data_IF_289358745243
#
_entry.id   IF_289358745243
#
_cell.length_a   1.000
_cell.length_b   1.000
_cell.length_c   1.000
_cell.angle_alpha   90.00
_cell.angle_beta   90.00
_cell.angle_gamma   90.00
#
_symmetry.space_group_name_H-M   'P 1'
#
loop_
_entity.id
_entity.type
_entity.pdbx_description
1 polymer ?
#
# COMPACT_ATOMS: atom_id res chain seq x y z
N UNK A 1 -50.85 -7.36 4.60
CA UNK A 1 -49.78 -7.98 5.30
C UNK A 1 -48.13 -7.31 4.07
N UNK A 2 -47.86 -6.30 4.80
CA UNK A 2 -46.70 -5.56 3.22
C UNK A 2 -45.84 -7.05 3.26
N UNK A 3 -45.55 -6.83 2.02
CA UNK A 3 -44.25 -7.59 1.89
C UNK A 3 -42.97 -6.55 2.13
N UNK A 4 -42.19 -7.03 2.81
CA UNK A 4 -41.11 -6.07 3.06
C UNK A 4 -39.81 -6.75 1.61
N UNK A 5 -39.76 -5.82 0.74
CA UNK A 5 -38.14 -5.87 -0.60
C UNK A 5 -37.04 -6.92 0.18
N UNK A 6 -36.90 -8.10 -0.07
CA UNK A 6 -35.64 -8.49 0.78
C UNK A 6 -34.72 -7.87 0.21
N UNK A 7 -34.40 -6.96 -0.47
CA UNK A 7 -33.50 -6.43 -0.78
C UNK A 7 -33.32 -5.19 0.22
N UNK A 8 -34.02 -4.48 0.81
CA UNK A 8 -34.21 -3.35 1.43
C UNK A 8 -32.87 -3.48 2.18
N UNK A 9 -31.86 -2.49 1.80
CA UNK A 9 -30.79 -2.25 3.16
C UNK A 9 -30.96 -1.44 4.09
N UNK A 10 -31.28 -1.37 5.49
CA UNK A 10 -31.63 -0.18 6.40
C UNK A 10 -30.19 0.20 6.63
N UNK A 11 -30.20 1.55 6.58
CA UNK A 11 -29.20 2.11 6.78
C UNK A 11 -29.38 3.03 8.28
N UNK A 12 -28.08 2.94 9.24
CA UNK A 12 -28.42 4.22 10.09
C UNK A 12 -27.14 5.00 10.42
N UNK A 13 -27.19 5.97 10.97
CA UNK A 13 -25.97 6.69 10.38
C UNK A 13 -26.13 8.15 12.29
N UNK A 14 -24.96 7.69 12.71
CA UNK A 14 -24.99 8.95 13.60
C UNK A 14 -23.75 10.16 13.06
N UNK A 15 -24.50 11.18 13.13
CA UNK A 15 -23.23 12.50 12.94
C UNK A 15 -23.18 12.73 14.00
N UNK A 16 -22.08 13.07 14.11
CA UNK A 16 -21.07 14.03 15.21
C UNK A 16 -20.65 15.06 14.25
N UNK A 17 -20.92 16.32 14.68
CA UNK A 17 -20.65 17.69 14.03
C UNK A 17 -19.98 18.76 15.51
N UNK A 18 -18.91 19.35 14.72
CA UNK A 18 -18.17 20.59 15.46
C UNK A 18 -17.61 19.54 16.25
N UNK A 19 -16.90 18.65 16.21
CA UNK A 19 -16.64 17.43 17.06
C UNK A 19 -15.11 18.07 18.45
N UNK A 20 -15.38 18.19 19.43
CA UNK A 20 -14.63 18.46 20.56
C UNK A 20 -13.45 17.12 21.10
N UNK A 21 -12.78 17.49 21.83
CA UNK A 21 -12.47 16.27 22.81
C UNK A 21 -13.07 15.56 24.11
N UNK A 22 -14.30 16.25 24.38
CA UNK A 22 -15.85 15.37 24.67
C UNK A 22 -15.90 14.46 24.22
N UNK A 23 -16.06 14.66 22.99
CA UNK A 23 -16.79 13.88 21.87
C UNK A 23 -15.89 12.41 21.53
N UNK A 24 -14.46 12.80 22.45
CA UNK A 24 -13.19 11.44 22.21
C UNK A 24 -13.90 10.08 22.70
N UNK A 25 -13.55 9.15 22.22
CA UNK A 25 -14.13 8.07 23.08
C UNK A 25 -13.95 6.94 21.62
N UNK A 26 -14.87 5.79 22.57
CA UNK A 26 -14.97 4.23 21.83
C UNK A 26 -16.77 4.10 21.65
N UNK A 27 -17.06 4.47 20.38
CA UNK A 27 -18.44 4.05 20.28
C UNK A 27 -18.32 2.70 19.56
N UNK A 28 -20.10 2.37 19.52
CA UNK A 28 -20.29 1.27 19.21
C UNK A 28 -21.81 1.37 18.50
N UNK A 29 -21.45 0.38 17.80
CA UNK A 29 -22.70 0.28 16.34
C UNK A 29 -23.13 -1.23 16.94
N UNK A 30 -24.21 -1.32 17.68
CA UNK A 30 -25.15 -2.62 18.01
C UNK A 30 -26.47 -2.73 16.96
N UNK A 31 -26.02 -4.03 16.40
CA UNK A 31 -27.91 -4.71 16.34
C UNK A 31 -28.13 -5.83 16.76
N UNK A 32 -29.35 -5.54 17.31
CA UNK A 32 -29.90 -6.42 18.20
C UNK A 32 -31.17 -6.85 17.48
N UNK A 33 -30.98 -8.41 17.23
CA UNK A 33 -32.42 -9.12 17.49
C UNK A 33 -33.01 -10.17 18.75
N UNK A 34 -34.05 -10.77 18.57
CA UNK A 34 -34.52 -11.95 19.18
C UNK A 34 -33.73 -13.03 19.67
N UNK A 35 -32.62 -13.28 18.21
CA UNK A 35 -31.43 -14.42 18.40
C UNK A 35 -30.54 -14.05 18.89
N UNK A 36 -29.83 -12.59 19.66
CA UNK A 36 -29.06 -11.79 19.72
C UNK A 36 -28.75 -10.63 19.66
N UNK A 37 -27.32 -10.07 19.40
CA UNK A 37 -26.49 -8.76 19.18
C UNK A 37 -25.51 -8.42 18.51
N UNK A 38 -25.09 -8.00 17.60
CA UNK A 38 -23.72 -7.90 17.01
C UNK A 38 -23.18 -6.55 17.43
N UNK A 39 -22.01 -6.04 17.00
CA UNK A 39 -21.05 -4.93 18.10
C UNK A 39 -20.32 -5.05 16.56
N UNK A 40 -19.83 -3.32 16.32
CA UNK A 40 -18.70 -3.33 15.79
C UNK A 40 -18.38 -1.83 16.57
N UNK A 41 -17.24 -1.58 16.92
CA UNK A 41 -16.74 -0.63 17.87
C UNK A 41 -16.08 0.53 16.92
N UNK A 42 -16.12 1.59 16.84
CA UNK A 42 -15.12 2.76 16.04
C UNK A 42 -14.13 3.90 17.24
N UNK A 43 -12.99 3.52 16.86
CA UNK A 43 -12.62 4.47 18.08
C UNK A 43 -12.89 6.50 17.38
N UNK A 44 -13.11 6.90 17.94
CA UNK A 44 -12.93 8.38 17.61
C UNK A 44 -11.85 9.05 18.33
N UNK A 45 -11.07 9.58 17.98
CA UNK A 45 -9.72 10.03 18.14
C UNK A 45 -9.12 11.48 18.05
N UNK A 46 -8.51 12.47 18.24
CA UNK A 46 -7.85 13.09 17.95
C UNK A 46 -6.15 13.00 17.23
N UNK A 47 -5.84 11.86 17.67
CA UNK A 47 -4.54 11.13 17.52
C UNK A 47 -4.27 11.22 15.88
N UNK A 48 -3.22 11.33 15.54
CA UNK A 48 -2.68 11.39 13.71
C UNK A 48 -3.16 9.67 13.62
N UNK A 49 -3.81 9.75 12.06
CA UNK A 49 -4.06 8.69 11.29
C UNK A 49 -3.11 7.94 11.05
N UNK A 50 -2.63 6.40 10.96
CA UNK A 50 -1.87 5.51 10.75
C UNK A 50 -0.85 5.79 9.27
N UNK A 51 0.21 6.32 10.11
CA UNK A 51 1.12 6.84 8.29
C UNK A 51 1.11 5.58 7.62
N UNK A 52 1.06 5.99 6.39
CA UNK A 52 1.21 5.15 4.82
C UNK A 52 2.33 5.34 4.20
N UNK A 53 3.38 4.71 4.14
CA UNK A 53 4.84 4.45 3.39
C UNK A 53 4.01 4.66 1.95
N UNK A 54 4.07 6.07 1.00
CA UNK A 54 3.85 5.73 -0.74
C UNK A 54 4.81 5.12 -1.29
N UNK A 55 5.76 5.47 -1.25
CA UNK A 55 7.04 5.41 -2.11
C UNK A 55 8.49 4.78 -1.14
N UNK A 56 9.11 3.84 -2.04
CA UNK A 56 10.62 3.49 -1.48
C UNK A 56 11.29 3.78 -2.92
N UNK A 57 12.38 4.35 -2.60
CA UNK A 57 13.35 4.58 -3.75
C UNK A 57 14.79 5.26 -3.90
N UNK A 58 15.40 5.14 -4.50
CA UNK A 58 16.80 5.92 -3.87
C UNK A 58 17.03 7.24 -4.08
N UNK A 59 17.84 7.89 -3.24
CA UNK A 59 18.06 9.67 -2.87
C UNK A 59 19.12 9.95 -4.11
N UNK A 60 19.20 11.42 -4.10
CA UNK A 60 19.80 11.77 -5.64
C UNK A 60 21.50 11.52 -5.14
N UNK A 61 22.24 10.85 -4.37
CA UNK A 61 23.73 10.43 -4.08
C UNK A 61 23.66 8.71 -4.77
N UNK A 62 22.65 8.78 -5.46
CA UNK A 62 22.77 7.01 -5.66
C UNK A 62 23.07 6.31 -5.05
N UNK A 63 22.63 6.52 -3.45
CA UNK A 63 23.20 4.98 -2.65
C UNK A 63 22.70 4.98 -1.43
N UNK A 64 21.88 6.07 -0.94
CA UNK A 64 20.97 5.85 0.43
C UNK A 64 19.19 5.87 0.25
N UNK A 65 19.29 4.69 0.00
CA UNK A 65 17.16 4.02 0.74
C UNK A 65 16.48 5.63 1.11
N UNK A 66 15.45 5.64 0.18
CA UNK A 66 14.77 6.77 0.72
C UNK A 66 13.85 5.89 0.94
N UNK A 67 12.49 6.69 2.34
CA UNK A 67 11.46 5.88 2.11
C UNK A 67 10.05 7.61 2.33
N UNK A 68 9.25 7.63 1.85
CA UNK A 68 8.41 8.43 1.68
C UNK A 68 6.98 8.50 2.09
N UNK A 69 6.51 8.80 2.85
CA UNK A 69 5.20 8.36 3.44
C UNK A 69 4.23 10.16 3.77
N UNK A 70 2.81 9.72 4.01
CA UNK A 70 2.05 10.77 4.38
C UNK A 70 1.77 9.99 5.87
N UNK A 71 1.15 11.39 6.63
CA UNK A 71 0.54 11.19 7.70
C UNK A 71 -0.94 12.17 7.41
N UNK A 72 -2.15 11.63 7.56
CA UNK A 72 -3.33 12.56 8.33
C UNK A 72 -3.09 13.00 9.37
N UNK A 73 -3.26 14.50 9.92
CA UNK A 73 -3.90 14.63 11.24
C UNK A 73 -4.29 16.22 10.88
N UNK A 74 -5.39 16.53 12.09
CA UNK A 74 -6.10 17.69 12.12
C UNK A 74 -5.32 18.49 12.91
N UNK A 75 -4.12 17.69 13.66
CA UNK A 75 -3.23 18.59 14.55
C UNK A 75 -1.83 18.40 14.50
N UNK A 76 -0.78 19.49 14.43
CA UNK A 76 0.16 19.51 14.13
C UNK A 76 0.90 18.91 14.41
N UNK A 77 1.74 17.87 13.79
CA UNK A 77 2.68 16.96 13.97
C UNK A 77 3.60 17.25 14.90
N UNK A 78 4.33 16.46 16.34
CA UNK A 78 5.14 17.27 16.82
C UNK A 78 6.32 16.57 16.95
N UNK A 79 6.18 14.98 16.57
CA UNK A 79 7.41 13.93 15.94
C UNK A 79 6.69 12.66 15.38
N UNK A 80 7.91 12.14 14.83
CA UNK A 80 7.19 10.90 14.41
C UNK A 80 8.89 10.05 14.87
N UNK A 81 8.29 8.89 15.13
CA UNK A 81 9.31 7.62 15.46
C UNK A 81 9.36 6.54 14.31
N UNK A 82 10.49 6.09 13.28
CA UNK A 82 10.71 5.18 12.44
C UNK A 82 11.77 4.27 12.87
N UNK A 83 10.87 2.70 13.31
CA UNK A 83 11.47 2.46 13.55
C UNK A 83 12.12 1.07 12.36
N UNK A 84 13.30 0.48 12.33
CA UNK A 84 13.66 -0.46 11.02
C UNK A 84 14.86 -1.64 11.62
N UNK A 85 14.70 -2.64 10.84
CA UNK A 85 15.65 -3.44 11.41
C UNK A 85 15.83 -4.42 9.67
N UNK A 86 17.01 -5.03 9.69
CA UNK A 86 17.48 -5.64 8.21
C UNK A 86 16.92 -7.19 8.96
N UNK A 87 16.39 -7.63 7.65
CA UNK A 87 15.05 -8.75 8.10
C UNK A 87 16.48 -10.47 8.09
N UNK A 88 17.32 -10.21 7.30
CA UNK A 88 18.77 -11.49 7.38
C UNK A 88 19.27 -11.55 8.31
N UNK A 89 19.35 -10.87 9.62
CA UNK A 89 20.17 -10.17 10.68
C UNK A 89 19.46 -11.49 11.68
N UNK A 90 20.68 -11.61 12.24
CA UNK A 90 19.99 -13.02 13.99
C UNK A 90 19.76 -11.87 14.98
N UNK A 91 20.16 -10.80 14.85
CA UNK A 91 19.45 -9.54 15.79
C UNK A 91 18.17 -9.47 15.78
N UNK A 92 17.00 -9.25 16.17
CA UNK A 92 15.71 -9.01 16.39
C UNK A 92 15.20 -7.26 17.05
N UNK A 93 16.52 -6.54 17.02
CA UNK A 93 16.38 -5.45 17.96
C UNK A 93 15.94 -4.60 16.53
N UNK A 94 15.52 -3.44 17.36
CA UNK A 94 15.06 -2.37 16.25
C UNK A 94 15.76 -1.44 16.00
N UNK A 95 16.33 -0.62 14.78
CA UNK A 95 16.70 0.72 15.21
C UNK A 95 16.19 1.35 15.05
N UNK A 96 16.07 2.59 15.72
CA UNK A 96 14.97 4.17 15.86
C UNK A 96 15.76 5.18 15.65
N UNK A 97 15.15 5.90 14.52
CA UNK A 97 15.53 7.21 13.89
C UNK A 97 14.17 8.63 14.17
N UNK A 98 14.53 9.30 14.27
CA UNK A 98 13.13 10.73 14.23
C UNK A 98 13.39 11.62 13.02
N UNK A 99 12.45 11.06 12.14
CA UNK A 99 12.42 12.36 11.22
C UNK A 99 12.34 13.31 11.35
N UNK A 100 12.97 14.22 10.78
CA UNK A 100 12.40 16.20 10.76
C UNK A 100 10.80 15.83 10.62
N UNK A 101 10.32 16.99 11.58
CA UNK A 101 8.75 17.15 11.19
C UNK A 101 9.07 18.67 9.86
N UNK A 102 7.98 18.27 8.92
CA UNK A 102 8.40 19.32 7.87
C UNK A 102 6.60 19.88 7.93
N UNK A 103 6.49 21.20 8.30
CA UNK A 103 5.01 22.13 7.92
C UNK A 103 3.99 21.33 7.10
N UNK A 104 2.68 21.14 7.43
CA UNK A 104 2.07 20.50 5.85
C UNK A 104 1.65 21.45 5.36
N UNK A 105 1.18 21.61 3.70
CA UNK A 105 1.16 22.63 3.51
C UNK A 105 -0.49 23.48 3.35
N UNK A 106 -1.35 22.10 3.57
CA UNK A 106 -2.62 22.11 3.78
C UNK A 106 -3.31 22.18 5.01
N UNK A 107 -2.62 22.00 6.34
CA UNK A 107 -2.66 21.68 7.39
C UNK A 107 -3.47 20.02 8.15
N UNK A 108 -3.16 19.53 7.20
CA UNK A 108 -3.97 18.35 7.45
C UNK A 108 -3.52 17.17 6.46
N UNK A 109 -2.63 16.69 5.91
CA UNK A 109 -1.46 16.03 5.07
C UNK A 109 0.23 16.42 5.07
N UNK A 110 0.65 15.58 6.39
CA UNK A 110 2.31 15.55 6.31
C UNK A 110 2.97 14.54 5.29
N UNK A 111 3.54 15.09 4.46
CA UNK A 111 4.45 14.10 3.32
C UNK A 111 5.74 14.51 3.94
N UNK A 112 6.68 13.08 4.36
CA UNK A 112 7.71 13.23 4.59
C UNK A 112 8.56 12.45 4.08
N UNK A 113 9.71 12.81 3.45
CA UNK A 113 11.04 12.17 2.77
C UNK A 113 11.89 11.98 3.78
N UNK A 114 12.13 10.53 3.92
CA UNK A 114 13.95 10.30 4.63
C UNK A 114 14.82 9.42 3.85
N UNK A 115 15.69 9.38 3.90
CA UNK A 115 16.27 8.88 4.08
C UNK A 115 18.01 8.45 4.36
N UNK A 116 18.02 7.13 4.24
CA UNK A 116 19.01 6.23 5.12
C UNK A 116 20.71 5.83 5.00
N UNK A 117 21.33 6.91 4.94
CA UNK A 117 22.83 7.11 4.72
C UNK A 117 23.31 5.58 5.18
N UNK A 118 24.49 5.30 4.46
CA UNK A 118 25.07 4.15 5.47
C UNK A 118 24.62 2.77 5.87
N UNK A 119 23.29 2.72 4.96
CA UNK A 119 22.69 0.65 5.11
C UNK A 119 23.62 -0.10 4.58
N UNK A 120 23.70 -1.05 5.22
CA UNK A 120 24.26 -2.38 4.06
C UNK A 120 23.53 -2.93 3.61
N UNK A 121 24.29 -3.28 2.42
CA UNK A 121 23.08 -4.18 1.50
C UNK A 121 21.89 -5.57 1.95
N UNK A 122 20.76 -5.44 1.98
CA UNK A 122 19.86 -6.55 2.44
C UNK A 122 18.78 -5.67 1.95
N UNK A 123 17.70 -6.47 2.50
CA UNK A 123 16.33 -6.35 3.00
C UNK A 123 15.64 -5.81 4.16
N UNK A 124 15.52 -4.84 4.41
CA UNK A 124 14.95 -3.92 5.65
C UNK A 124 13.33 -4.18 5.68
N UNK A 125 12.71 -3.78 6.85
CA UNK A 125 11.72 -3.75 7.07
C UNK A 125 11.60 -2.51 8.14
N UNK A 126 10.23 -1.28 7.93
CA UNK A 126 10.20 -0.40 8.76
C UNK A 126 8.65 -0.25 9.39
N UNK A 127 8.48 0.41 10.45
CA UNK A 127 7.25 0.83 10.96
C UNK A 127 7.37 1.78 11.41
N UNK A 128 6.24 2.55 11.06
CA UNK A 128 6.28 4.28 11.59
C UNK A 128 4.94 5.26 12.43
N UNK A 129 5.38 5.55 13.24
CA UNK A 129 4.36 6.26 14.16
C UNK A 129 4.74 7.46 13.81
N UNK A 130 3.11 8.58 13.93
CA UNK A 130 3.44 9.86 14.39
C UNK A 130 2.66 10.46 15.58
N UNK A 131 3.10 11.24 16.10
CA UNK A 131 2.34 12.65 17.55
C UNK A 131 1.87 13.54 17.51
N UNK A 132 1.53 13.68 17.83
CA UNK A 132 0.31 15.06 18.19
C UNK A 132 -0.24 15.63 19.28
N UNK A 133 -0.68 16.80 19.24
CA UNK A 133 -0.91 17.04 21.40
C UNK A 133 -1.88 16.03 21.55
N UNK A 134 -2.31 15.07 21.01
CA UNK A 134 -3.57 14.27 21.40
C UNK A 134 -2.78 12.64 21.86
N UNK A 135 -1.54 12.56 21.00
CA UNK A 135 -0.56 11.10 21.42
C UNK A 135 -0.23 10.51 20.17
N UNK A 136 -0.04 9.52 20.04
CA UNK A 136 0.53 8.59 19.22
C UNK A 136 -0.13 8.05 18.39
N UNK A 137 -0.06 7.97 17.05
CA UNK A 137 -0.97 7.49 16.17
C UNK A 137 -0.81 5.71 16.52
N UNK A 138 -1.68 4.75 15.33
CA UNK A 138 -1.54 2.94 15.37
C UNK A 138 0.33 3.15 14.37
N UNK A 139 0.64 1.91 14.80
CA UNK A 139 1.90 2.11 14.00
C UNK A 139 1.45 1.63 12.53
N UNK A 140 1.83 1.86 11.45
CA UNK A 140 1.88 1.81 9.98
C UNK A 140 2.23 0.21 10.27
N UNK A 141 1.73 -0.58 8.91
CA UNK A 141 1.90 -1.78 8.61
C UNK A 141 3.27 -1.56 8.60
N UNK A 142 4.25 -3.03 8.36
CA UNK A 142 5.38 -2.99 8.50
C UNK A 142 5.75 -2.79 6.60
N UNK A 143 6.55 -1.89 6.13
CA UNK A 143 6.67 -1.82 5.15
C UNK A 143 8.35 -2.26 4.23
N UNK A 144 8.50 -3.11 3.49
CA UNK A 144 9.87 -3.23 3.05
C UNK A 144 10.53 -2.30 2.46
N UNK A 145 11.90 -2.57 2.57
CA UNK A 145 12.80 -1.61 1.41
C UNK A 145 14.40 -2.18 1.06
N UNK A 146 14.86 -2.29 0.27
CA UNK A 146 16.42 -2.35 -0.36
C UNK A 146 17.15 -1.74 0.82
N UNK A 147 18.42 -2.33 1.07
CA UNK A 147 19.42 -1.28 1.61
C UNK A 147 20.30 -0.61 0.55
N UNK A 148 20.19 -1.30 -0.74
CA UNK A 148 20.80 -1.23 -1.99
C UNK A 148 20.32 -0.36 -2.87
N UNK A 149 21.05 -0.12 -4.09
CA UNK A 149 20.09 0.37 -5.31
C UNK A 149 20.14 -1.27 -6.26
N UNK A 150 19.21 -2.04 -6.08
CA UNK A 150 18.79 -2.80 -7.30
C UNK A 150 18.90 -2.40 -8.92
N UNK A 151 19.90 -2.03 -8.84
CA UNK A 151 21.05 -1.54 -10.51
C UNK A 151 21.53 -3.10 -10.92
N UNK A 152 20.89 -4.01 -10.54
CA UNK A 152 20.51 -5.16 -11.45
C UNK A 152 19.72 -4.49 -12.49
N UNK A 153 20.20 -3.71 -13.54
CA UNK A 153 19.47 -3.98 -14.60
C UNK A 153 19.09 -5.45 -15.56
N UNK A 154 17.85 -6.00 -14.83
CA UNK A 154 17.23 -6.77 -16.15
C UNK A 154 17.09 -6.17 -17.02
N UNK A 155 18.50 -5.73 -17.61
CA UNK A 155 18.13 -5.95 -19.40
C UNK A 155 17.78 -7.24 -19.85
N UNK A 156 16.55 -7.27 -19.97
CA UNK A 156 15.90 -8.13 -20.42
C UNK A 156 16.72 -8.18 -22.12
N UNK A 157 18.00 -8.62 -22.37
CA UNK A 157 18.13 -8.13 -23.67
C UNK A 157 17.41 -9.36 -24.68
N UNK A 158 16.84 -8.85 -24.68
CA UNK A 158 16.05 -9.34 -26.53
C UNK A 158 16.71 -8.80 -27.41
N UNK A 159 18.48 -9.73 -27.20
CA UNK A 159 19.01 -9.77 -28.37
C UNK A 159 18.22 -10.45 -29.78
N UNK A 160 17.56 -9.52 -30.73
CA UNK A 160 17.57 -9.75 -31.46
C UNK A 160 18.10 -8.67 -32.45
N UNK A 161 19.37 -8.90 -33.34
CA UNK A 161 19.97 -8.75 -34.22
C UNK A 161 19.16 -9.66 -34.93
N UNK A 162 18.83 -9.13 -36.83
CA UNK A 162 18.72 -9.51 -37.51
C UNK A 162 19.83 -10.16 -38.68
N UNK A 163 19.65 -11.71 -38.25
CA UNK A 163 20.48 -12.25 -39.36
C UNK A 163 19.93 -12.95 -40.28
N UNK A 164 19.50 -12.86 -41.61
CA UNK A 164 18.95 -13.12 -42.89
C UNK A 164 19.80 -14.98 -43.22
N UNK A 165 18.93 -15.83 -43.73
CA UNK A 165 19.30 -16.74 -44.30
C UNK A 165 19.23 -18.20 -43.33
N UNK A 166 18.72 -18.55 -43.44
CA UNK A 166 18.34 -20.19 -43.90
C UNK A 166 17.18 -20.69 -44.44
N UNK A 167 17.02 -21.04 -45.55
CA UNK A 167 16.04 -21.11 -46.14
C UNK A 167 16.07 -22.67 -46.06
N UNK A 168 14.10 -23.21 -45.61
CA UNK A 168 13.90 -24.67 -46.17
C UNK A 168 12.66 -24.36 -46.29
N UNK A 169 13.00 -25.19 -47.62
CA UNK A 169 11.68 -25.36 -48.26
C UNK A 169 10.24 -26.30 -47.38
N UNK A 170 9.14 -26.13 -47.42
CA UNK A 170 8.09 -26.77 -47.72
C UNK A 170 7.21 -26.86 -48.56
N UNK A 171 7.61 -28.26 -49.40
CA UNK A 171 6.64 -28.73 -50.11
C UNK A 171 5.27 -28.86 -50.06
N UNK A 172 4.18 -27.99 -50.97
CA UNK A 172 2.96 -27.87 -50.85
C UNK A 172 2.42 -28.90 -51.84
N UNK A 173 2.08 -29.97 -51.03
CA UNK A 173 1.29 -31.34 -51.46
C UNK A 173 -0.09 -30.98 -52.02
N UNK A 174 -0.65 -30.77 -53.09
CA UNK A 174 -1.68 -30.33 -53.82
C UNK A 174 -3.37 -31.69 -53.67
N UNK A 175 -2.96 -32.21 -52.40
CA UNK A 175 -3.43 -33.81 -52.10
C UNK A 175 -4.89 -33.10 -50.88
N UNK A 176 -5.27 -32.04 -50.42
CA UNK A 176 -6.38 -31.74 -49.22
C UNK A 176 -7.15 -30.43 -49.59
N UNK A 177 -6.94 -29.88 -50.91
CA UNK A 177 -7.92 -28.37 -50.94
C UNK A 177 -9.09 -29.05 -51.85
N UNK A 178 -9.58 -30.42 -51.88
CA UNK A 178 -11.06 -30.50 -52.34
C UNK A 178 -11.66 -30.91 -51.62
N UNK A 179 -11.59 -31.66 -49.58
CA UNK A 179 -12.73 -31.76 -49.42
C UNK A 179 -12.98 -30.42 -48.43
N UNK A 180 -12.50 -29.76 -48.66
CA UNK A 180 -13.26 -28.30 -47.94
C UNK A 180 -14.84 -28.06 -48.78
N UNK A 181 -14.92 -28.08 -49.61
CA UNK A 181 -16.05 -27.18 -50.33
C UNK A 181 -17.00 -28.24 -50.58
N UNK A 182 -16.87 -29.60 -49.39
CA UNK A 182 -18.51 -30.12 -49.60
C UNK A 182 -18.78 -30.04 -48.38
N UNK A 183 -18.50 -28.88 -47.29
CA UNK A 183 -19.60 -29.04 -46.26
C UNK A 183 -19.73 -27.98 -46.37
N UNK A 184 -20.17 -27.07 -46.99
CA UNK A 184 -20.60 -26.22 -47.10
C UNK A 184 -22.48 -26.19 -47.78
N UNK A 185 -22.40 -27.20 -47.99
CA UNK A 185 -24.04 -27.89 -48.59
C UNK A 185 -24.46 -29.00 -47.59
N UNK A 186 -24.87 -28.30 -46.28
CA UNK A 186 -25.65 -28.91 -45.48
C UNK A 186 -26.31 -28.28 -44.04
N UNK A 187 -27.51 -28.25 -43.90
CA UNK A 187 -27.86 -27.05 -42.61
C UNK A 187 -27.42 -25.92 -42.72
#
# INVERSE_FOLDING_TARGET
VQHQDPNKIHKHILKIENTKAEDFGTYHCVANNTLGATRKTIVLSGTPLRPIFERASIAGDNKSPRLVWMVESLSVIKSYKLQYRKQESDSDEWLEVHPKVIASSDGLHYTVVHDFPGLEPGTYEAVLRAENAYGWSYPSPPNLFSGEDNMSNEILDGQLEPNPNHASQLRISFALVLSILVAMVYC
#
